data_IF_888660223287
#
_entry.id   IF_888660223287
#
_cell.length_a   1.000
_cell.length_b   1.000
_cell.length_c   1.000
_cell.angle_alpha   90.00
_cell.angle_beta   90.00
_cell.angle_gamma   90.00
#
_symmetry.space_group_name_H-M   'P 1'
#
loop_
_entity.id
_entity.type
_entity.pdbx_description
1 polymer ?
#
# COMPACT_ATOMS: atom_id res chain seq x y z
N UNK A 1 3.60 -9.63 24.34
CA UNK A 1 2.65 -8.15 23.07
C UNK A 1 1.08 -8.96 23.03
N UNK A 2 1.03 -10.23 22.96
CA UNK A 2 -0.37 -10.70 23.17
C UNK A 2 -0.86 -10.39 23.95
N UNK A 3 -0.87 -9.99 25.46
CA UNK A 3 -0.81 -9.59 26.64
C UNK A 3 -1.27 -8.19 27.25
N UNK A 4 -1.63 -7.41 26.07
CA UNK A 4 -0.86 -5.93 26.81
C UNK A 4 -2.41 -5.24 27.01
N UNK A 5 -3.79 -5.79 27.24
CA UNK A 5 -4.91 -5.71 27.90
C UNK A 5 -5.89 -4.45 26.90
N UNK A 6 -4.67 -4.15 25.92
CA UNK A 6 -5.60 -3.14 24.34
C UNK A 6 -6.61 -3.68 23.90
N UNK A 7 -7.03 -5.39 23.92
CA UNK A 7 -8.37 -6.01 23.25
C UNK A 7 -9.71 -5.49 24.14
N UNK A 8 -9.19 -4.98 25.65
CA UNK A 8 -10.39 -4.70 26.74
C UNK A 8 -10.33 -2.91 26.40
N UNK A 9 -9.50 -2.10 26.16
CA UNK A 9 -9.89 -0.77 25.79
C UNK A 9 -11.08 -0.65 24.83
N UNK A 10 -12.44 0.80 25.86
CA UNK A 10 -13.36 0.83 24.83
C UNK A 10 -12.77 2.14 23.67
N UNK A 11 -11.61 2.44 24.04
CA UNK A 11 -11.07 3.35 23.03
C UNK A 11 -10.63 2.92 21.46
N UNK A 12 -10.90 3.55 20.29
CA UNK A 12 -10.50 3.15 18.87
C UNK A 12 -11.90 3.16 17.94
N UNK A 13 -11.72 2.96 16.90
CA UNK A 13 -12.48 2.88 15.43
C UNK A 13 -13.53 1.93 15.78
N UNK A 14 -14.90 1.72 16.02
CA UNK A 14 -16.19 1.13 15.90
C UNK A 14 -15.94 0.74 14.09
N UNK A 15 -15.74 -0.72 13.61
CA UNK A 15 -16.30 -0.79 12.46
C UNK A 15 -17.45 -2.40 12.33
N UNK A 16 -18.19 -2.25 12.46
CA UNK A 16 -19.23 -3.28 12.15
C UNK A 16 -19.38 -4.18 13.70
N UNK A 17 -19.36 -3.29 14.75
CA UNK A 17 -19.44 -3.58 16.04
C UNK A 17 -18.57 -4.10 17.06
N UNK A 18 -17.27 -4.26 16.12
CA UNK A 18 -16.17 -4.31 16.78
C UNK A 18 -15.47 -2.90 17.02
N UNK A 19 -14.53 -3.44 17.61
CA UNK A 19 -13.79 -1.84 17.94
C UNK A 19 -12.43 -2.03 17.67
N UNK A 20 -11.54 -1.28 16.85
CA UNK A 20 -10.24 -1.61 16.52
C UNK A 20 -9.28 -0.24 17.02
N UNK A 21 -8.63 -0.36 17.58
CA UNK A 21 -7.82 0.23 18.50
C UNK A 21 -5.73 0.16 17.92
N UNK A 22 -5.75 -1.28 17.60
CA UNK A 22 -4.33 -1.59 17.24
C UNK A 22 -4.11 -2.20 15.93
N UNK A 23 -3.27 -1.91 14.83
CA UNK A 23 -2.84 -2.85 13.89
C UNK A 23 -1.36 -3.66 14.19
N UNK A 24 -0.99 -4.53 14.26
CA UNK A 24 0.31 -5.40 14.62
C UNK A 24 1.25 -5.95 13.65
N UNK A 25 2.45 -5.48 13.33
CA UNK A 25 3.25 -6.56 12.84
C UNK A 25 4.48 -6.68 12.91
N UNK A 26 5.23 -7.83 13.55
CA UNK A 26 6.35 -7.80 15.00
C UNK A 26 6.52 -6.22 15.27
N UNK A 27 7.49 -5.79 15.34
CA UNK A 27 7.77 -4.39 15.96
C UNK A 27 7.44 -3.53 16.00
N UNK A 28 5.85 -3.26 14.56
CA UNK A 28 5.47 -2.12 13.88
C UNK A 28 4.05 -2.41 14.27
N UNK A 29 3.72 -1.35 15.23
CA UNK A 29 2.71 -0.74 16.23
C UNK A 29 1.84 0.20 15.21
N UNK A 30 0.36 -0.32 14.57
CA UNK A 30 -0.66 1.10 14.54
C UNK A 30 -1.51 1.12 15.78
N UNK A 31 -1.55 2.38 16.18
CA UNK A 31 -3.07 2.43 16.73
C UNK A 31 -3.70 3.72 16.36
N UNK A 32 -5.10 3.21 16.19
CA UNK A 32 -5.99 3.97 16.43
C UNK A 32 -7.07 4.60 17.01
N UNK A 33 -7.36 5.68 16.77
CA UNK A 33 -8.82 6.08 18.00
C UNK A 33 -9.63 7.34 17.63
N UNK A 34 -10.65 7.50 17.79
CA UNK A 34 -11.69 8.31 17.46
C UNK A 34 -11.29 9.80 17.85
N UNK A 35 -10.59 10.10 18.55
CA UNK A 35 -10.15 11.18 19.66
C UNK A 35 -8.33 11.68 19.95
N UNK A 36 -8.03 12.39 20.04
CA UNK A 36 -6.77 12.62 20.60
C UNK A 36 -6.57 12.07 22.31
N UNK A 37 -7.22 12.36 22.82
CA UNK A 37 -7.27 12.09 24.27
C UNK A 37 -7.54 10.59 24.30
N UNK A 38 -8.25 9.77 23.43
CA UNK A 38 -8.19 7.82 23.48
C UNK A 38 -6.75 7.57 22.77
N UNK A 39 -6.14 7.56 21.31
CA UNK A 39 -5.26 7.96 21.50
C UNK A 39 -3.95 7.91 22.06
N UNK A 40 -3.69 9.07 23.09
CA UNK A 40 -2.80 9.72 24.00
C UNK A 40 -2.68 8.23 24.86
N UNK A 41 -4.37 8.09 25.30
CA UNK A 41 -4.31 7.07 26.77
C UNK A 41 -3.96 5.66 26.43
N UNK A 42 -4.05 5.09 24.83
CA UNK A 42 -3.69 4.03 23.83
C UNK A 42 -2.35 4.09 24.16
N UNK A 43 -1.65 4.87 23.35
CA UNK A 43 -0.03 5.01 23.93
C UNK A 43 0.70 5.08 24.89
N UNK A 44 0.29 5.65 25.59
CA UNK A 44 0.96 5.63 27.21
C UNK A 44 0.25 3.93 27.91
N UNK A 45 -0.85 3.33 27.79
CA UNK A 45 -0.87 1.54 27.72
C UNK A 45 0.18 0.86 27.14
N UNK A 46 0.43 1.10 25.79
CA UNK A 46 1.52 0.12 24.58
C UNK A 46 2.99 0.87 25.59
N UNK A 47 3.22 1.63 25.57
CA UNK A 47 4.51 2.73 26.15
C UNK A 47 4.53 1.41 27.86
N UNK A 48 4.07 1.67 28.80
CA UNK A 48 3.77 0.71 29.82
C UNK A 48 4.15 -0.23 29.32
N UNK A 49 3.09 -1.16 29.27
CA UNK A 49 3.29 -2.38 28.59
C UNK A 49 4.71 -3.18 28.04
N UNK A 50 5.78 -1.75 27.22
CA UNK A 50 6.57 -2.10 26.50
C UNK A 50 7.70 -2.27 27.33
N UNK A 51 7.91 -1.20 27.92
CA UNK A 51 8.57 -0.95 29.28
C UNK A 51 9.10 -2.23 30.56
N UNK A 52 7.65 -3.02 30.88
CA UNK A 52 7.84 -3.71 31.86
C UNK A 52 8.42 -5.39 30.78
N UNK A 53 8.75 -5.33 29.73
CA UNK A 53 9.54 -6.49 28.48
C UNK A 53 10.52 -5.86 28.27
N UNK A 54 11.14 -4.90 28.48
CA UNK A 54 12.42 -4.70 28.34
C UNK A 54 12.14 -3.57 26.96
N UNK A 55 11.35 -3.33 26.50
CA UNK A 55 11.74 -2.78 25.17
C UNK A 55 10.64 -1.38 25.37
N UNK A 56 11.76 -0.09 24.61
CA UNK A 56 11.20 0.74 24.73
C UNK A 56 10.65 1.65 23.18
N UNK A 57 9.96 2.85 23.88
CA UNK A 57 9.52 3.35 22.08
C UNK A 57 9.84 4.33 21.39
N UNK A 58 10.47 4.10 20.57
CA UNK A 58 11.12 4.56 19.49
C UNK A 58 10.70 6.23 19.15
N UNK A 59 10.55 7.10 19.92
CA UNK A 59 9.84 8.44 19.55
C UNK A 59 9.86 9.35 18.23
N UNK A 60 11.04 9.14 17.80
CA UNK A 60 11.83 9.81 16.67
C UNK A 60 11.16 8.88 15.51
N UNK A 61 10.90 7.26 15.45
CA UNK A 61 10.36 6.78 14.66
C UNK A 61 8.70 7.11 14.73
N UNK A 62 8.55 7.04 15.83
CA UNK A 62 6.60 7.55 15.97
C UNK A 62 6.35 8.51 15.88
N UNK A 63 5.30 8.57 14.62
CA UNK A 63 4.27 9.50 13.84
C UNK A 63 2.79 9.78 13.91
N UNK A 64 2.17 10.80 14.11
CA UNK A 64 0.67 10.77 14.30
C UNK A 64 0.42 11.70 13.30
N UNK A 65 -0.98 10.59 12.21
CA UNK A 65 -1.65 11.14 11.25
C UNK A 65 -3.25 11.31 11.66
N UNK A 66 -3.65 12.49 11.02
CA UNK A 66 -5.26 12.84 11.70
C UNK A 66 -5.89 13.10 10.31
N UNK A 67 -7.29 13.00 10.46
CA UNK A 67 -8.12 13.64 9.05
C UNK A 67 -8.07 15.36 9.48
N UNK A 68 -8.15 15.40 10.79
CA UNK A 68 -7.95 17.23 11.25
C UNK A 68 -6.87 17.48 11.81
N UNK A 69 -7.22 19.03 12.31
CA UNK A 69 -5.62 19.56 12.56
C UNK A 69 -5.67 19.67 14.05
N UNK A 70 -4.65 18.60 14.16
CA UNK A 70 -3.76 18.49 15.69
C UNK A 70 -2.98 19.15 16.25
N UNK A 71 -2.88 19.38 17.20
CA UNK A 71 -2.05 20.14 18.35
C UNK A 71 -0.62 19.35 18.55
N UNK A 72 0.48 19.99 18.76
CA UNK A 72 1.95 19.14 19.18
C UNK A 72 2.03 18.38 20.06
N UNK A 73 2.10 17.11 20.09
CA UNK A 73 2.05 15.95 21.21
C UNK A 73 3.59 16.01 21.19
N UNK A 74 3.78 15.38 22.74
CA UNK A 74 5.03 15.48 23.40
C UNK A 74 4.81 14.14 24.31
N UNK A 75 5.97 13.77 24.30
CA UNK A 75 6.49 12.00 25.18
C UNK A 75 7.25 12.26 25.55
N UNK A 76 7.41 12.36 26.93
CA UNK A 76 8.84 12.05 27.55
C UNK A 76 9.71 13.69 27.47
N UNK A 77 9.24 14.48 26.92
CA UNK A 77 9.49 16.11 26.81
C UNK A 77 10.25 15.81 25.28
N UNK A 78 9.54 14.90 24.70
CA UNK A 78 10.38 14.60 23.20
C UNK A 78 8.58 15.19 22.36
N UNK A 79 8.51 15.88 21.27
CA UNK A 79 7.84 16.44 20.43
C UNK A 79 7.77 15.14 19.39
N UNK A 80 6.52 14.49 19.15
CA UNK A 80 6.08 13.64 18.22
C UNK A 80 5.70 14.31 16.98
N UNK A 81 6.15 13.87 15.94
CA UNK A 81 6.24 14.25 14.63
C UNK A 81 4.89 14.34 13.93
N UNK A 82 4.16 15.32 13.54
CA UNK A 82 2.49 14.92 12.67
C UNK A 82 2.63 15.39 11.58
N UNK A 83 2.15 14.30 10.70
CA UNK A 83 2.65 13.78 9.33
C UNK A 83 0.99 14.02 8.38
N UNK A 84 1.19 14.20 7.17
CA UNK A 84 0.17 14.11 6.44
C UNK A 84 -0.22 12.73 5.53
N UNK A 85 1.17 11.59 5.52
CA UNK A 85 1.82 10.88 4.86
C UNK A 85 2.77 10.19 5.88
N UNK A 86 2.56 8.73 5.93
CA UNK A 86 3.51 7.71 6.09
C UNK A 86 3.67 6.77 5.55
N UNK A 87 4.90 5.68 5.51
CA UNK A 87 4.94 4.40 5.31
C UNK A 87 4.68 3.03 6.36
N UNK A 88 4.12 2.74 5.72
CA UNK A 88 3.87 1.41 6.76
C UNK A 88 3.65 0.10 6.05
N UNK A 89 4.61 -1.28 6.48
CA UNK A 89 4.64 -2.11 5.60
C UNK A 89 4.84 -2.01 4.22
N UNK A 90 5.64 -1.05 3.76
CA UNK A 90 6.04 -0.94 2.86
C UNK A 90 5.05 -0.07 1.78
N UNK A 91 3.71 0.38 2.54
CA UNK A 91 2.53 1.21 1.84
C UNK A 91 2.53 2.50 2.16
N UNK A 92 2.44 3.35 1.46
CA UNK A 92 2.26 4.98 1.65
C UNK A 92 0.90 5.13 1.82
N UNK A 93 0.42 5.39 3.56
CA UNK A 93 -0.50 5.94 3.34
C UNK A 93 -1.27 7.25 3.88
N UNK A 94 -2.37 7.68 3.53
CA UNK A 94 -2.50 9.34 3.39
C UNK A 94 -3.89 9.75 4.46
N UNK A 95 -3.48 10.77 4.71
CA UNK A 95 -4.82 11.34 5.65
C UNK A 95 -6.41 11.10 4.86
N UNK A 96 -6.12 11.23 2.95
CA UNK A 96 -7.28 11.27 2.78
C UNK A 96 -7.95 10.04 2.09
N UNK A 97 -6.47 9.05 2.26
CA UNK A 97 -7.47 7.61 1.64
C UNK A 97 -6.73 7.37 0.17
N UNK A 98 -6.32 8.41 -0.86
CA UNK A 98 -5.73 8.45 -1.69
C UNK A 98 -5.17 7.60 -2.21
N UNK A 99 -5.01 6.48 -3.06
CA UNK A 99 -3.85 5.30 -3.83
C UNK A 99 -3.01 6.44 -4.95
N UNK A 100 -3.51 7.88 -5.20
CA UNK A 100 -2.77 8.27 -6.53
C UNK A 100 -1.09 8.57 -6.17
N UNK A 101 -0.87 8.38 -4.81
CA UNK A 101 0.53 8.83 -4.29
C UNK A 101 1.17 7.39 -4.61
N UNK A 102 0.58 6.87 -3.62
CA UNK A 102 1.87 5.04 -3.43
C UNK A 102 1.08 4.62 -4.99
N UNK A 103 0.35 4.59 -6.13
CA UNK A 103 0.85 3.86 -7.64
C UNK A 103 1.97 4.48 -8.01
N UNK A 104 1.56 6.12 -7.77
CA UNK A 104 3.13 6.66 -8.47
C UNK A 104 4.17 5.86 -8.16
N UNK A 105 4.42 6.10 -6.50
CA UNK A 105 5.79 5.43 -6.03
C UNK A 105 5.60 4.36 -6.80
N UNK A 106 5.07 3.07 -7.08
CA UNK A 106 5.25 2.34 -7.36
C UNK A 106 5.93 1.90 -8.85
N UNK A 107 5.31 2.37 -9.66
CA UNK A 107 5.74 3.13 -10.83
C UNK A 107 7.26 3.99 -11.11
N UNK A 108 6.98 4.72 -10.23
CA UNK A 108 8.49 5.38 -9.72
C UNK A 108 9.62 4.13 -9.67
N UNK A 109 9.49 3.00 -8.53
CA UNK A 109 10.16 2.25 -8.38
C UNK A 109 10.35 0.99 -9.13
N UNK A 110 9.06 0.59 -10.17
CA UNK A 110 9.16 0.16 -11.24
C UNK A 110 10.36 0.41 -12.31
N UNK A 111 10.04 1.75 -12.35
CA UNK A 111 10.80 2.44 -13.10
C UNK A 111 12.80 2.29 -12.98
N UNK A 112 12.32 2.33 -11.75
CA UNK A 112 14.41 1.94 -11.32
C UNK A 112 14.90 1.03 -11.19
N UNK A 113 14.10 -0.52 -11.05
CA UNK A 113 14.18 -1.61 -11.13
C UNK A 113 14.40 -2.37 -12.68
N UNK A 114 13.37 -1.47 -13.78
CA UNK A 114 13.66 -1.66 -15.19
C UNK A 114 14.63 -1.00 -15.52
N UNK A 115 15.27 0.10 -15.25
CA UNK A 115 16.66 0.85 -15.29
C UNK A 115 18.22 -0.15 -15.27
N UNK A 116 17.95 -0.96 -13.76
CA UNK A 116 18.76 -1.62 -13.02
C UNK A 116 19.00 -2.97 -14.33
N UNK A 117 18.00 -3.43 -14.62
CA UNK A 117 18.13 -4.13 -15.63
C UNK A 117 18.64 -4.01 -17.10
N UNK A 118 19.02 -3.28 -17.25
CA UNK A 118 19.29 -2.09 -19.03
C UNK A 118 20.35 -3.22 -19.38
N UNK A 119 21.35 -3.40 -18.96
CA UNK A 119 22.62 -4.29 -18.78
C UNK A 119 22.18 -5.73 -20.00
N UNK A 120 21.29 -6.60 -18.99
CA UNK A 120 20.72 -7.62 -19.43
C UNK A 120 19.81 -7.69 -20.61
N UNK A 121 19.04 -6.44 -20.51
CA UNK A 121 17.92 -5.94 -21.60
C UNK A 121 18.71 -5.90 -22.99
N UNK A 122 20.00 -5.61 -22.70
CA UNK A 122 20.81 -4.54 -23.83
C UNK A 122 21.07 -6.08 -24.55
N UNK A 123 21.85 -6.82 -23.79
CA UNK A 123 22.41 -8.48 -24.24
C UNK A 123 21.81 -9.28 -25.49
N UNK A 124 22.22 -9.05 -27.00
CA UNK A 124 22.08 -9.69 -27.97
C UNK A 124 22.01 -11.44 -27.45
N UNK A 125 22.78 -12.55 -26.39
CA UNK A 125 22.86 -13.61 -26.58
C UNK A 125 21.22 -13.81 -25.37
N UNK A 126 20.42 -12.78 -24.96
CA UNK A 126 19.52 -13.27 -24.64
C UNK A 126 18.15 -12.67 -25.51
N UNK A 127 17.17 -14.01 -25.24
CA UNK A 127 15.52 -14.30 -26.15
C UNK A 127 14.65 -13.43 -26.05
N UNK A 128 14.20 -12.80 -26.67
CA UNK A 128 13.12 -11.52 -26.42
C UNK A 128 11.89 -12.17 -25.58
N UNK A 129 11.79 -13.50 -25.56
CA UNK A 129 10.79 -14.48 -24.40
C UNK A 129 11.53 -14.01 -23.27
N UNK A 130 12.75 -14.63 -22.82
CA UNK A 130 13.25 -14.65 -21.73
C UNK A 130 13.25 -13.23 -21.41
N UNK A 131 13.89 -12.23 -21.85
CA UNK A 131 13.42 -10.93 -21.68
C UNK A 131 12.24 -10.46 -20.97
N UNK A 132 11.26 -10.93 -21.68
CA UNK A 132 9.78 -10.40 -21.18
C UNK A 132 9.44 -11.07 -19.74
N UNK A 133 10.02 -12.64 -19.72
CA UNK A 133 9.55 -13.24 -18.38
C UNK A 133 10.38 -12.33 -17.40
N UNK A 134 12.02 -11.76 -17.66
CA UNK A 134 12.46 -11.22 -16.66
C UNK A 134 11.59 -9.72 -16.50
N UNK A 135 10.79 -9.39 -17.16
CA UNK A 135 10.48 -7.95 -16.58
C UNK A 135 8.99 -8.41 -15.92
N UNK A 136 8.60 -9.38 -16.22
CA UNK A 136 7.48 -10.01 -15.32
C UNK A 136 7.80 -10.01 -14.18
N UNK A 137 9.10 -11.12 -14.20
CA UNK A 137 8.75 -11.63 -12.83
C UNK A 137 9.81 -10.47 -11.96
N UNK A 138 10.62 -9.26 -12.39
CA UNK A 138 11.25 -8.56 -11.62
C UNK A 138 10.77 -7.15 -11.70
N UNK A 139 10.09 -6.63 -12.52
CA UNK A 139 9.13 -5.05 -12.23
C UNK A 139 7.72 -5.15 -11.72
N UNK A 140 7.15 -6.20 -12.41
CA UNK A 140 5.53 -5.94 -12.36
C UNK A 140 5.30 -6.33 -10.67
N UNK A 141 5.94 -7.44 -10.33
CA UNK A 141 5.58 -7.91 -8.86
C UNK A 141 6.03 -6.53 -8.07
N UNK A 142 7.38 -5.41 -8.61
CA UNK A 142 7.50 -4.31 -7.55
C UNK A 142 6.72 -3.19 -7.84
N UNK A 143 5.81 -3.13 -8.97
CA UNK A 143 4.70 -2.30 -9.09
C UNK A 143 2.98 -2.55 -8.59
N UNK A 144 3.42 -3.73 -8.79
CA UNK A 144 1.96 -4.77 -8.26
C UNK A 144 1.48 -4.72 -6.76
N UNK A 145 2.63 -4.29 -5.82
CA UNK A 145 2.72 -4.60 -4.58
C UNK A 145 1.63 -3.90 -3.85
N UNK A 146 0.93 -5.03 -3.35
CA UNK A 146 -0.27 -4.40 -2.13
C UNK A 146 -1.36 -3.28 -3.22
N UNK A 147 -1.46 -3.92 -4.92
CA UNK A 147 -2.76 -3.10 -5.47
C UNK A 147 -4.00 -3.98 -5.21
N UNK A 148 -4.13 -4.76 -4.26
CA UNK A 148 -5.26 -5.37 -4.07
C UNK A 148 -6.31 -4.30 -3.16
N UNK A 149 -5.38 -3.46 -2.39
CA UNK A 149 -6.10 -2.61 -1.54
C UNK A 149 -6.75 -1.38 -2.39
N UNK A 150 -5.82 -0.94 -3.62
CA UNK A 150 -5.74 0.17 -4.59
C UNK A 150 -7.43 0.52 -5.02
N UNK A 151 -7.53 1.92 -4.48
CA UNK A 151 -8.91 2.10 -5.22
C UNK A 151 -8.37 2.94 -6.91
N UNK A 152 -8.52 1.78 -7.70
CA UNK A 152 -7.55 2.96 -9.25
C UNK A 152 -8.82 3.55 -9.84
N UNK A 153 -8.56 5.36 -10.33
CA UNK A 153 -8.96 5.99 -10.38
C UNK A 153 -8.83 5.82 -12.15
N UNK A 154 -9.60 6.43 -13.03
CA UNK A 154 -9.72 6.11 -14.47
C UNK A 154 -7.78 6.96 -15.09
N UNK A 155 -7.56 8.06 -14.15
CA UNK A 155 -6.26 8.67 -14.23
C UNK A 155 -5.06 7.84 -14.19
N UNK A 156 -5.43 6.53 -13.28
CA UNK A 156 -4.27 5.76 -12.87
C UNK A 156 -3.88 4.58 -13.46
N UNK A 157 -5.37 4.27 -14.40
CA UNK A 157 -5.67 3.24 -15.30
C UNK A 157 -4.38 3.90 -16.42
N UNK A 158 -4.59 4.75 -16.92
CA UNK A 158 -3.94 5.41 -17.77
C UNK A 158 -2.35 5.59 -17.63
N UNK A 159 -1.90 5.85 -16.35
CA UNK A 159 -0.43 5.86 -15.87
C UNK A 159 0.03 4.71 -15.73
N UNK A 160 -0.21 3.73 -15.32
CA UNK A 160 -0.62 1.98 -15.33
C UNK A 160 0.01 1.64 -17.02
N UNK A 161 -1.03 1.92 -17.57
CA UNK A 161 -0.96 1.54 -19.38
C UNK A 161 -0.04 2.18 -20.28
N UNK A 162 0.43 3.15 -19.40
CA UNK A 162 1.52 4.42 -20.16
C UNK A 162 3.07 3.86 -19.99
N UNK A 163 3.16 3.52 -18.17
CA UNK A 163 4.61 2.42 -17.87
C UNK A 163 4.40 1.28 -18.43
N UNK A 164 3.53 0.27 -18.57
CA UNK A 164 3.64 -0.92 -19.01
C UNK A 164 4.11 -0.66 -21.06
N UNK A 165 3.54 0.07 -21.13
CA UNK A 165 4.39 0.50 -22.73
C UNK A 165 5.50 0.85 -22.54
N UNK A 166 6.05 1.92 -22.01
CA UNK A 166 7.68 2.25 -21.64
C UNK A 166 8.27 1.39 -21.55
N UNK A 167 7.62 0.02 -20.47
CA UNK A 167 8.71 -0.74 -20.46
C UNK A 167 9.00 -2.03 -21.44
N UNK A 168 7.90 -1.80 -22.21
CA UNK A 168 8.45 -2.97 -23.84
C UNK A 168 8.66 -2.13 -24.40
N UNK A 169 8.61 -0.28 -24.87
CA UNK A 169 9.07 -0.06 -25.87
C UNK A 169 11.25 -0.04 -25.54
N UNK A 170 10.72 -0.05 -24.20
CA UNK A 170 12.86 0.29 -23.70
C UNK A 170 13.51 -0.88 -23.99
N UNK A 171 12.59 -2.05 -23.53
CA UNK A 171 12.98 -3.54 -24.03
C UNK A 171 13.21 -4.07 -25.63
N UNK A 172 12.15 -3.40 -26.44
CA UNK A 172 12.13 -3.73 -27.92
C UNK A 172 13.31 -2.35 -28.44
N UNK A 173 13.44 -1.16 -27.92
CA UNK A 173 14.98 -0.02 -28.16
C UNK A 173 13.74 0.24 -28.70
N UNK A 174 12.82 0.48 -29.02
CA UNK A 174 11.84 1.54 -29.46
C UNK A 174 11.80 2.80 -29.08
N UNK A 175 12.79 3.86 -29.46
CA UNK A 175 11.76 5.27 -29.20
C UNK A 175 10.75 5.57 -29.09
N UNK A 176 10.18 6.82 -28.56
CA UNK A 176 8.80 6.96 -28.60
C UNK A 176 8.43 7.38 -29.57
N UNK A 177 9.55 8.18 -30.11
CA UNK A 177 9.67 8.94 -31.40
C UNK A 177 9.70 7.82 -32.60
N UNK A 178 9.80 7.05 -32.35
CA UNK A 178 9.61 6.47 -33.22
C UNK A 178 8.08 5.99 -34.34
N UNK A 179 7.68 5.96 -34.96
CA UNK A 179 6.15 5.92 -35.66
C UNK A 179 5.34 4.56 -35.79
N UNK A 180 5.72 3.86 -34.45
CA UNK A 180 5.05 2.38 -34.56
C UNK A 180 3.63 2.66 -33.20
N UNK A 181 3.08 1.75 -33.97
CA UNK A 181 2.00 2.08 -32.71
C UNK A 181 1.99 1.22 -31.47
N UNK A 182 1.07 1.49 -30.55
CA UNK A 182 1.21 0.58 -29.00
C UNK A 182 0.78 -0.85 -29.66
N UNK A 183 -0.05 -0.71 -30.52
CA UNK A 183 -0.89 -2.01 -30.82
C UNK A 183 0.46 -2.94 -31.53
N UNK A 184 0.94 -2.35 -31.90
CA UNK A 184 2.21 -2.58 -32.77
C UNK A 184 3.37 -3.95 -31.82
N UNK A 185 3.39 -3.06 -30.66
CA UNK A 185 4.37 -3.57 -29.85
C UNK A 185 3.90 -4.34 -29.19
N UNK A 186 2.70 -4.52 -28.61
CA UNK A 186 1.74 -5.37 -27.98
C UNK A 186 1.93 -6.79 -28.18
N UNK A 187 1.56 -6.56 -29.65
CA UNK A 187 1.45 -7.62 -30.59
C UNK A 187 2.92 -8.10 -30.45
N UNK A 188 4.21 -7.99 -30.47
CA UNK A 188 5.35 -8.54 -30.86
C UNK A 188 5.81 -8.67 -29.68
N UNK A 189 5.46 -8.30 -28.31
CA UNK A 189 5.85 -8.88 -27.38
C UNK A 189 4.87 -10.32 -26.64
N UNK A 190 3.24 -10.24 -27.67
CA UNK A 190 2.84 -11.31 -27.49
C UNK A 190 2.16 -11.73 -25.67
N UNK A 191 1.97 -10.63 -25.38
CA UNK A 191 1.47 -10.15 -24.07
C UNK A 191 -0.13 -11.08 -23.87
N UNK A 192 0.16 -12.43 -22.61
CA UNK A 192 -1.28 -13.39 -22.24
C UNK A 192 -2.42 -12.10 -21.56
N UNK A 193 -1.24 -11.66 -20.99
CA UNK A 193 -2.07 -10.78 -19.73
C UNK A 193 -1.22 -9.44 -20.14
N UNK A 194 -1.94 -7.68 -19.62
CA UNK A 194 -1.65 -6.64 -19.16
C UNK A 194 -0.96 -6.28 -17.97
N UNK A 195 -0.44 -5.92 -17.48
CA UNK A 195 -0.08 -5.32 -16.37
C UNK A 195 -1.45 -5.24 -15.51
N UNK A 196 -2.63 -4.52 -16.15
CA UNK A 196 -3.32 -3.85 -15.28
C UNK A 196 -4.61 -5.11 -15.40
N UNK A 197 -4.03 -6.03 -16.19
CA UNK A 197 -5.05 -7.35 -16.02
C UNK A 197 -4.99 -8.47 -15.32
N UNK A 198 -3.52 -8.37 -14.67
CA UNK A 198 -2.72 -9.31 -13.51
C UNK A 198 -3.24 -8.52 -12.20
N UNK A 199 -2.83 -7.09 -12.17
CA UNK A 199 -3.38 -6.50 -10.90
C UNK A 199 -4.66 -6.87 -11.00
N UNK A 200 -6.03 -7.10 -11.98
CA UNK A 200 -7.10 -7.08 -11.36
C UNK A 200 -7.44 -9.03 -11.04
N UNK A 201 -6.58 -9.85 -11.55
CA UNK A 201 -6.38 -10.93 -11.42
C UNK A 201 -5.94 -10.94 -9.86
N UNK A 202 -5.25 -10.60 -9.09
CA UNK A 202 -4.08 -10.19 -7.82
C UNK A 202 -5.61 -9.85 -6.96
N UNK A 203 -6.31 -8.89 -7.22
CA UNK A 203 -7.69 -8.24 -6.74
C UNK A 203 -8.37 -9.38 -6.17
N UNK A 204 -8.74 -10.07 -7.45
CA UNK A 204 -9.96 -11.34 -7.72
C UNK A 204 -9.85 -12.12 -6.50
N UNK A 205 -8.45 -12.65 -6.59
CA UNK A 205 -7.70 -13.78 -5.97
C UNK A 205 -8.05 -13.73 -4.14
N UNK A 206 -7.49 -12.81 -4.26
CA UNK A 206 -7.60 -12.06 -2.82
C UNK A 206 -9.24 -11.38 -2.11
N UNK A 207 -10.13 -11.29 -3.10
CA UNK A 207 -11.38 -10.78 -2.71
C UNK A 207 -12.02 -12.37 -2.67
N UNK A 208 -11.68 -13.58 -3.82
CA UNK A 208 -12.26 -14.71 -3.14
C UNK A 208 -11.47 -15.19 -2.59
N UNK A 209 -9.90 -14.96 -1.88
CA UNK A 209 -9.57 -15.68 -0.43
C UNK A 209 -10.48 -15.18 0.88
N UNK A 210 -10.94 -13.80 0.74
CA UNK A 210 -11.90 -12.88 1.87
C UNK A 210 -13.19 -13.69 2.08
N UNK A 211 -13.71 -13.96 1.11
CA UNK A 211 -15.22 -14.63 1.03
C UNK A 211 -15.47 -15.85 1.59
N UNK A 212 -14.52 -16.72 1.33
CA UNK A 212 -14.66 -17.88 1.77
C UNK A 212 -14.09 -17.67 3.60
N UNK A 213 -13.49 -16.61 4.19
CA UNK A 213 -13.21 -16.73 5.49
C UNK A 213 -14.84 -16.10 6.17
N UNK A 214 -15.19 -16.76 7.56
CA UNK A 214 -16.66 -16.55 7.83
C UNK A 214 -16.40 -15.62 8.60
N UNK A 215 -15.77 -14.86 9.53
CA UNK A 215 -15.45 -13.78 10.41
C UNK A 215 -14.75 -12.87 9.96
N UNK A 216 -13.68 -12.69 8.80
CA UNK A 216 -13.05 -11.67 8.59
C UNK A 216 -13.44 -10.23 8.17
N UNK A 217 -12.72 -9.52 9.31
CA UNK A 217 -13.07 -8.16 9.56
C UNK A 217 -12.92 -7.58 8.35
N UNK A 218 -11.85 -7.34 6.88
CA UNK A 218 -11.78 -7.25 6.16
C UNK A 218 -12.97 -7.75 5.15
N UNK A 219 -13.46 -8.55 5.08
CA UNK A 219 -14.95 -9.18 4.18
C UNK A 219 -16.10 -8.35 4.89
N UNK A 220 -15.78 -7.84 5.85
CA UNK A 220 -17.00 -6.96 6.64
C UNK A 220 -16.91 -5.32 6.32
N UNK A 221 -15.51 -4.42 6.08
CA UNK A 221 -15.19 -3.64 5.11
C UNK A 221 -15.63 -3.49 4.03
N UNK A 222 -15.64 -4.42 3.26
CA UNK A 222 -15.30 -4.67 2.01
C UNK A 222 -16.57 -4.88 1.39
N UNK A 223 -17.55 -5.19 1.90
CA UNK A 223 -19.27 -5.25 1.93
C UNK A 223 -19.79 -4.13 2.51
N UNK A 224 -19.00 -3.33 2.91
CA UNK A 224 -19.66 -1.83 3.43
C UNK A 224 -20.52 -1.91 5.06
N UNK A 225 -20.42 -3.38 5.64
CA UNK A 225 -20.94 -2.84 7.17
C UNK A 225 -20.64 -2.31 8.06
N UNK A 226 -20.49 -1.04 7.84
CA UNK A 226 -19.44 -0.16 8.62
C UNK A 226 -21.19 0.57 9.24
N UNK A 227 -20.92 0.53 11.11
CA UNK A 227 -22.06 1.33 11.54
C UNK A 227 -21.51 2.96 11.64
N UNK A 228 -22.40 3.97 10.62
CA UNK A 228 -22.17 4.99 11.08
C UNK A 228 -23.17 5.96 9.98
N UNK A 229 -23.34 6.98 10.43
CA UNK A 229 -23.98 8.41 10.11
C UNK A 229 -23.49 8.28 8.95
N UNK A 230 -25.03 8.05 7.90
CA UNK A 230 -24.55 8.58 6.34
C UNK A 230 -25.02 10.06 6.51
N UNK A 231 -23.39 10.96 6.59
CA UNK A 231 -24.00 12.66 5.88
C UNK A 231 -24.63 12.11 4.81
N UNK A 232 -25.51 12.98 4.99
CA UNK A 232 -26.67 13.31 3.90
C UNK A 232 -25.47 14.54 3.32
N UNK A 233 -25.01 14.36 1.87
CA UNK A 233 -24.57 15.64 1.13
C UNK A 233 -26.18 16.10 0.78
#
# INVERSE_FOLDING_TARGET
>A
MRNSGLEEAQAGIKISGRNINNLRYADDTTLMAESEEELKSLLMKVKGESEKVGLKLNIQKTKIMASGSITSWEIDGETVETVADFIFLGFKITADGDCSHEIKRHLLLGRKVMTNLDSILKSRDITLSAKVRLVKAMVFPVVMYGCESWIVKKIEHQRIDAFELWCWRRLLRVPWTARRSNQSILKEISLGCSLEGLMMKLKLQYFGHLMRRADSFEKTLILGKIEGRRRRG
#
